data_IF_066607552469
#
_entry.id   IF_066607552469
#
_cell.length_a   1.000
_cell.length_b   1.000
_cell.length_c   1.000
_cell.angle_alpha   90.00
_cell.angle_beta   90.00
_cell.angle_gamma   90.00
#
_symmetry.space_group_name_H-M   'P 1'
#
loop_
_entity.id
_entity.type
_entity.pdbx_description
1 polymer ?
#
# COMPACT_ATOMS: atom_id res chain seq x y z
N UNK A 1 -10.35 3.21 -0.17
CA UNK A 1 -9.83 3.22 -1.62
C UNK A 1 -8.32 3.12 -2.02
N UNK A 2 -7.31 3.65 -2.24
CA UNK A 2 -5.97 4.13 -2.32
C UNK A 2 -4.89 3.13 -1.26
N UNK A 3 -5.53 3.27 -0.12
CA UNK A 3 -5.44 2.79 1.36
C UNK A 3 -5.63 1.49 0.88
N UNK A 4 -6.39 0.84 1.03
CA UNK A 4 -6.50 -0.62 0.89
C UNK A 4 -5.79 -1.16 -0.55
N UNK A 5 -5.76 -0.95 -2.09
CA UNK A 5 -4.92 -1.40 -2.48
C UNK A 5 -3.46 -1.54 -2.18
N UNK A 6 -3.10 -0.72 -1.60
CA UNK A 6 -1.35 -0.64 -0.74
C UNK A 6 -1.58 -1.71 0.21
N UNK A 7 -2.71 -2.23 0.95
CA UNK A 7 -2.58 -3.13 1.81
C UNK A 7 -2.01 -5.05 0.83
N UNK A 8 -2.82 -5.01 -0.23
CA UNK A 8 -2.55 -5.94 -1.04
C UNK A 8 -1.23 -6.24 -1.51
N UNK A 9 -0.08 -4.99 -1.82
CA UNK A 9 1.00 -4.74 -2.06
C UNK A 9 2.09 -5.11 -1.39
N UNK A 10 3.28 -5.81 -1.91
CA UNK A 10 4.40 -6.56 -0.90
C UNK A 10 4.93 -5.15 -0.03
N UNK A 11 4.58 -4.17 -0.65
CA UNK A 11 5.22 -2.62 -0.60
C UNK A 11 4.44 -1.80 -0.77
N UNK A 12 4.48 -0.56 0.00
CA UNK A 12 3.60 0.89 -0.57
C UNK A 12 4.72 1.92 -0.34
N UNK A 13 5.01 2.70 -1.52
CA UNK A 13 5.78 3.73 -1.39
C UNK A 13 5.04 5.19 -1.51
N UNK A 14 5.33 6.11 -0.28
CA UNK A 14 4.89 7.63 -0.33
C UNK A 14 5.58 8.32 -0.77
N UNK A 15 5.42 8.80 -2.03
CA UNK A 15 5.54 9.75 -2.46
C UNK A 15 5.48 11.52 -1.69
N UNK A 16 6.67 11.98 -1.33
CA UNK A 16 6.48 13.48 -0.83
C UNK A 16 7.31 14.67 -1.60
N UNK A 17 7.20 15.57 -2.32
CA UNK A 17 8.18 16.52 -2.74
C UNK A 17 9.14 15.91 -3.48
N UNK A 18 8.66 15.01 -4.67
CA UNK A 18 9.49 14.55 -5.42
C UNK A 18 10.53 13.16 -5.38
N UNK A 19 10.15 13.01 -3.81
CA UNK A 19 10.95 11.87 -3.26
C UNK A 19 10.26 10.51 -2.83
N UNK A 20 10.75 9.87 -2.29
CA UNK A 20 10.09 8.40 -1.43
C UNK A 20 9.98 8.84 -0.56
N UNK A 21 9.18 9.15 0.42
CA UNK A 21 9.09 10.11 1.98
C UNK A 21 9.18 8.53 2.68
N UNK A 22 8.82 7.81 2.81
CA UNK A 22 8.26 6.31 3.49
C UNK A 22 8.23 5.28 2.46
N UNK A 23 8.46 4.20 3.25
CA UNK A 23 8.19 2.64 2.63
C UNK A 23 7.92 1.98 3.49
N UNK A 24 6.50 1.74 3.11
CA UNK A 24 5.87 0.30 4.12
C UNK A 24 6.10 -1.24 3.67
N UNK A 25 6.19 -1.75 4.46
CA UNK A 25 6.11 -3.31 3.97
C UNK A 25 5.65 -3.73 4.42
N UNK A 26 4.40 -4.55 3.79
CA UNK A 26 3.12 -5.33 4.35
C UNK A 26 3.73 -6.70 4.83
N UNK A 27 3.37 -6.62 5.89
CA UNK A 27 3.75 -8.05 7.12
C UNK A 27 3.07 -8.89 6.23
N UNK A 28 1.76 -8.88 5.97
CA UNK A 28 0.41 -9.32 5.33
C UNK A 28 -0.16 -9.43 4.19
N UNK A 29 -0.45 -9.58 3.16
CA UNK A 29 -0.99 -9.34 2.26
C UNK A 29 -2.11 -9.11 2.17
N UNK A 30 -3.24 -8.52 1.90
CA UNK A 30 -5.12 -8.85 1.81
C UNK A 30 -5.36 -9.88 0.82
N UNK A 31 -6.19 -10.56 0.17
CA UNK A 31 -6.44 -11.06 -1.14
C UNK A 31 -7.42 -10.11 -1.46
N UNK A 32 -6.99 -10.16 -2.96
CA UNK A 32 -8.29 -9.15 -4.02
C UNK A 32 -9.89 -9.78 -3.59
N UNK A 33 -10.15 -10.34 -3.27
CA UNK A 33 -11.61 -10.49 -2.54
C UNK A 33 -11.63 -9.42 -1.40
N UNK A 34 -10.76 -9.59 -0.68
CA UNK A 34 -10.88 -8.70 0.76
C UNK A 34 -11.33 -6.97 0.57
N UNK A 35 -10.50 -6.61 -0.49
CA UNK A 35 -10.94 -5.02 -0.23
C UNK A 35 -12.71 -4.86 -0.43
N UNK A 36 -12.62 -3.62 0.57
CA UNK A 36 -13.65 -2.75 0.43
C UNK A 36 -13.51 -1.47 -0.42
N UNK A 37 -14.32 -1.33 -1.36
CA UNK A 37 -14.78 0.24 -2.30
C UNK A 37 -14.92 0.96 -0.71
#
# INVERSE_FOLDING_TARGET
HNADIARMAHRALHLADGRIARVERNAVRIAASELRW
#
